data_IF_109951681981
#
_entry.id   IF_109951681981
#
_cell.length_a   1.000
_cell.length_b   1.000
_cell.length_c   1.000
_cell.angle_alpha   90.00
_cell.angle_beta   90.00
_cell.angle_gamma   90.00
#
_symmetry.space_group_name_H-M   'P 1'
#
loop_
_entity.id
_entity.type
_entity.pdbx_description
1 polymer ?
#
# COMPACT_ATOMS: atom_id res chain seq x y z
N UNK A 1 38.14 -24.69 39.97
CA UNK A 1 37.14 -23.44 39.48
C UNK A 1 35.73 -23.63 39.82
N UNK A 2 35.66 -22.67 40.98
CA UNK A 2 34.77 -22.05 41.81
C UNK A 2 33.71 -21.16 41.06
N UNK A 3 32.28 -21.98 40.78
CA UNK A 3 31.44 -21.30 39.95
C UNK A 3 30.54 -20.38 40.43
N UNK A 4 30.67 -19.82 42.02
CA UNK A 4 30.07 -19.48 42.98
C UNK A 4 29.17 -17.89 42.75
N UNK A 5 29.92 -17.19 41.80
CA UNK A 5 29.43 -15.58 40.78
C UNK A 5 28.25 -16.14 40.49
N UNK A 6 27.11 -16.58 41.30
CA UNK A 6 25.77 -16.63 41.03
C UNK A 6 25.25 -15.32 41.73
N UNK A 7 25.42 -14.33 40.86
CA UNK A 7 24.22 -12.93 41.31
C UNK A 7 23.69 -12.42 42.43
N UNK A 8 24.04 -13.09 43.30
CA UNK A 8 23.22 -12.81 45.14
C UNK A 8 24.64 -12.23 45.73
N UNK A 9 25.56 -11.62 45.63
CA UNK A 9 26.58 -11.10 45.83
C UNK A 9 26.81 -11.59 47.50
N UNK A 10 27.04 -12.92 47.89
CA UNK A 10 26.87 -13.98 48.90
C UNK A 10 28.88 -14.10 48.94
N UNK A 11 29.43 -13.57 48.27
CA UNK A 11 31.58 -14.23 48.36
C UNK A 11 32.26 -12.83 49.14
N UNK A 12 32.86 -13.12 49.19
CA UNK A 12 34.30 -12.37 49.20
C UNK A 12 34.71 -11.13 47.60
N UNK A 13 34.37 -10.28 47.83
CA UNK A 13 34.52 -9.72 46.57
C UNK A 13 36.20 -9.33 46.24
N UNK A 14 36.00 -9.52 44.62
CA UNK A 14 37.29 -10.38 44.16
C UNK A 14 38.07 -8.45 44.44
N UNK A 15 39.25 -8.26 44.89
CA UNK A 15 40.13 -6.76 44.52
C UNK A 15 40.01 -6.48 43.65
N UNK A 16 40.21 -7.08 42.44
CA UNK A 16 40.48 -6.67 41.18
C UNK A 16 39.07 -6.17 40.90
N UNK A 17 37.92 -6.50 41.42
CA UNK A 17 36.33 -6.60 41.04
C UNK A 17 36.09 -5.13 41.77
N UNK A 18 36.66 -5.66 42.79
CA UNK A 18 36.15 -4.10 43.86
C UNK A 18 36.71 -2.31 43.29
N UNK A 19 38.42 -2.46 42.78
CA UNK A 19 38.91 -1.75 42.15
C UNK A 19 38.12 -1.49 40.74
N UNK A 20 37.85 -1.62 40.08
CA UNK A 20 36.93 -1.72 39.03
C UNK A 20 35.54 -0.79 39.19
N UNK A 21 35.12 -1.37 39.98
CA UNK A 21 33.45 -0.88 40.70
C UNK A 21 34.07 0.68 41.18
N UNK A 22 35.12 0.89 41.54
CA UNK A 22 35.70 2.33 42.55
C UNK A 22 35.72 2.91 41.11
N UNK A 23 36.62 2.43 40.49
CA UNK A 23 36.94 3.41 39.04
C UNK A 23 35.80 3.55 38.49
N UNK A 24 34.75 2.53 37.77
CA UNK A 24 33.43 3.00 37.12
C UNK A 24 32.69 3.21 38.29
N UNK A 25 32.28 3.61 39.57
CA UNK A 25 32.01 4.05 40.29
C UNK A 25 31.33 5.77 40.31
N UNK A 26 32.85 6.32 39.34
CA UNK A 26 32.61 7.77 39.24
C UNK A 26 32.05 7.84 37.78
N UNK A 27 32.29 7.05 37.30
CA UNK A 27 31.48 7.25 35.85
C UNK A 27 29.99 7.13 35.96
N UNK A 28 29.49 6.82 37.18
CA UNK A 28 28.25 6.25 36.91
C UNK A 28 27.60 7.04 36.95
N UNK A 29 26.49 6.91 35.90
CA UNK A 29 24.71 7.54 35.73
C UNK A 29 24.38 8.36 36.97
N UNK A 30 24.22 9.79 36.73
CA UNK A 30 23.63 10.34 38.14
C UNK A 30 22.14 10.88 37.84
N UNK A 31 21.35 10.11 37.94
CA UNK A 31 19.73 10.74 37.75
C UNK A 31 19.80 12.39 37.85
N UNK A 32 19.78 12.98 37.09
CA UNK A 32 19.98 14.68 36.63
C UNK A 32 18.17 14.43 36.17
N UNK A 33 17.33 15.39 36.73
CA UNK A 33 15.82 15.57 35.92
C UNK A 33 15.92 16.50 34.31
N UNK A 34 15.36 15.71 34.37
CA UNK A 34 15.20 15.62 32.22
C UNK A 34 14.65 17.44 32.80
N UNK A 35 15.99 18.20 31.72
CA UNK A 35 15.41 19.49 31.96
C UNK A 35 14.98 19.56 30.02
N UNK A 36 13.84 19.49 30.06
CA UNK A 36 12.93 19.57 28.99
C UNK A 36 12.80 21.08 28.21
N UNK A 37 13.43 21.92 27.01
CA UNK A 37 13.23 22.67 26.98
C UNK A 37 11.41 23.14 26.50
N UNK A 38 11.12 24.27 27.10
CA UNK A 38 9.77 24.45 27.87
C UNK A 38 9.03 25.02 25.79
N UNK A 39 9.79 24.72 25.09
CA UNK A 39 9.58 24.99 23.33
C UNK A 39 9.28 23.55 22.77
N UNK A 40 9.34 22.64 23.05
CA UNK A 40 9.05 21.38 22.72
C UNK A 40 7.21 20.73 22.44
N UNK A 41 7.04 21.31 21.14
CA UNK A 41 5.75 20.95 20.67
C UNK A 41 5.58 19.31 20.69
N UNK A 42 4.92 19.25 21.27
CA UNK A 42 4.99 17.56 21.20
C UNK A 42 3.72 17.60 20.28
N UNK A 43 4.10 17.41 18.31
CA UNK A 43 3.36 17.38 17.43
C UNK A 43 2.46 16.26 17.60
N UNK A 44 1.10 16.26 17.85
CA UNK A 44 0.31 15.14 17.98
C UNK A 44 -0.01 14.33 16.55
N UNK A 45 0.19 12.75 16.38
CA UNK A 45 -0.45 12.55 15.67
C UNK A 45 -1.58 12.89 14.71
N UNK A 46 -1.63 13.28 13.12
CA UNK A 46 -2.57 13.70 12.85
C UNK A 46 -3.55 12.11 12.97
N UNK A 47 -4.16 11.91 12.86
CA UNK A 47 -5.52 10.48 13.32
C UNK A 47 -6.08 10.55 11.61
N UNK A 48 -5.65 11.57 11.38
CA UNK A 48 -6.81 11.83 10.01
C UNK A 48 -5.63 10.86 8.30
N UNK A 49 -4.20 10.81 8.74
CA UNK A 49 -4.04 9.20 7.87
C UNK A 49 -4.47 7.99 8.03
N UNK A 50 -4.80 7.73 9.22
CA UNK A 50 -5.44 6.18 8.85
C UNK A 50 -6.68 6.04 8.34
N UNK A 51 -7.66 6.63 8.03
CA UNK A 51 -8.82 6.82 7.20
C UNK A 51 -7.75 6.44 5.45
N UNK A 52 -7.09 7.12 4.94
CA UNK A 52 -6.56 7.75 3.88
C UNK A 52 -6.16 6.08 3.21
N UNK A 53 -5.29 5.91 4.63
CA UNK A 53 -4.69 4.54 4.27
C UNK A 53 -5.66 3.06 3.94
N UNK A 54 -6.89 2.96 4.67
CA UNK A 54 -7.45 2.40 4.46
C UNK A 54 -8.25 2.29 2.64
N UNK A 55 -8.30 3.91 2.42
CA UNK A 55 -8.87 3.70 0.93
C UNK A 55 -8.00 3.84 0.21
N UNK A 56 -6.99 3.81 0.27
CA UNK A 56 -5.62 3.52 -0.93
C UNK A 56 -5.14 2.20 -1.03
N UNK A 57 -5.77 1.07 -0.01
CA UNK A 57 -5.60 -0.11 0.11
C UNK A 57 -6.61 -1.07 -0.77
N UNK A 58 -7.77 0.16 -0.81
CA UNK A 58 -8.56 -0.26 -1.62
C UNK A 58 -8.86 -0.08 -2.61
N UNK A 59 -8.49 1.03 -3.44
CA UNK A 59 -8.04 1.61 -4.28
C UNK A 59 -7.00 0.59 -5.22
N UNK A 60 -6.29 0.54 -4.63
CA UNK A 60 -4.80 -0.16 -5.05
C UNK A 60 -5.60 -1.70 -5.50
N UNK A 61 -5.65 -2.45 -4.49
CA UNK A 61 -6.52 -3.95 -4.93
C UNK A 61 -7.64 -3.82 -6.02
N UNK A 62 -8.77 -2.47 -6.48
CA UNK A 62 -9.82 -2.48 -7.43
C UNK A 62 -8.63 -2.62 -8.55
N UNK A 63 -7.27 -1.70 -8.89
CA UNK A 63 -6.98 -1.37 -9.82
C UNK A 63 -5.81 -2.25 -10.40
N UNK A 64 -5.39 -3.52 -9.74
CA UNK A 64 -4.62 -4.33 -9.68
C UNK A 64 -5.50 -5.11 -9.90
N UNK A 65 -7.02 -5.98 -9.67
CA UNK A 65 -7.93 -6.32 -9.99
C UNK A 65 -8.06 -6.36 -11.44
N UNK A 66 -8.67 -5.25 -11.63
CA UNK A 66 -9.30 -4.99 -12.77
C UNK A 66 -8.00 -5.03 -14.09
N UNK A 67 -6.79 -4.16 -13.90
CA UNK A 67 -5.66 -4.61 -14.87
C UNK A 67 -5.55 -6.33 -15.25
N UNK A 68 -5.63 -6.72 -14.07
CA UNK A 68 -5.49 -8.64 -14.36
C UNK A 68 -6.61 -8.95 -15.23
N UNK A 69 -7.92 -8.21 -14.79
CA UNK A 69 -8.74 -8.99 -15.87
C UNK A 69 -9.01 -8.67 -17.12
N UNK A 70 -8.61 -7.33 -17.49
CA UNK A 70 -8.41 -6.90 -18.85
C UNK A 70 -7.14 -8.00 -19.68
N UNK A 71 -6.20 -8.35 -19.10
CA UNK A 71 -4.74 -8.86 -19.28
C UNK A 71 -5.45 -10.68 -19.73
N UNK A 72 -6.61 -10.85 -18.77
CA UNK A 72 -7.30 -12.39 -18.93
C UNK A 72 -7.91 -12.05 -20.16
N UNK A 73 -8.51 -11.12 -20.36
CA UNK A 73 -9.47 -11.19 -21.75
C UNK A 73 -9.05 -10.86 -22.95
N UNK A 74 -7.62 -10.74 -23.31
CA UNK A 74 -6.86 -10.69 -24.67
C UNK A 74 -6.19 -11.79 -24.98
N UNK A 75 -5.99 -12.76 -23.71
CA UNK A 75 -5.66 -14.20 -24.02
C UNK A 75 -6.78 -15.03 -24.47
N UNK A 76 -8.15 -14.57 -24.57
CA UNK A 76 -8.83 -15.26 -24.59
C UNK A 76 -9.65 -15.34 -26.03
N UNK A 77 -9.19 -14.34 -26.90
CA UNK A 77 -9.05 -13.88 -28.52
C UNK A 77 -8.31 -14.69 -29.11
N UNK A 78 -7.43 -14.96 -28.94
CA UNK A 78 -6.01 -15.59 -29.79
C UNK A 78 -6.37 -17.26 -30.62
N UNK A 79 -8.10 -17.48 -30.09
CA UNK A 79 -8.65 -19.03 -30.38
C UNK A 79 -9.03 -18.88 -32.26
N UNK A 80 -10.07 -17.76 -32.11
CA UNK A 80 -10.76 -17.71 -33.35
C UNK A 80 -10.97 -17.47 -34.32
N UNK A 81 -9.10 -16.93 -34.92
CA UNK A 81 -8.82 -16.18 -36.16
C UNK A 81 -8.38 -17.13 -37.40
N UNK A 82 -8.22 -18.54 -36.66
CA UNK A 82 -7.36 -19.25 -37.81
C UNK A 82 -8.76 -20.68 -38.84
N UNK A 83 -9.79 -19.96 -38.97
CA UNK A 83 -10.16 -20.93 -40.25
C UNK A 83 -10.55 -20.08 -41.25
N UNK A 84 -10.12 -19.36 -41.88
CA UNK A 84 -10.54 -18.81 -43.14
C UNK A 84 -9.80 -19.46 -44.73
N UNK A 85 -9.50 -20.48 -44.67
CA UNK A 85 -8.66 -21.72 -45.43
C UNK A 85 -9.77 -22.69 -45.79
N UNK A 86 -10.91 -22.48 -46.01
CA UNK A 86 -12.32 -23.52 -46.83
C UNK A 86 -12.20 -22.62 -48.31
N UNK A 87 -12.16 -23.53 -49.36
CA UNK A 87 -12.57 -23.25 -50.54
C UNK A 87 -14.21 -23.18 -50.87
N UNK A 88 -14.06 -22.04 -51.44
CA UNK A 88 -15.25 -21.76 -51.87
C UNK A 88 -16.17 -23.13 -52.93
N UNK A 89 -17.38 -23.23 -51.89
CA UNK A 89 -18.29 -24.07 -52.34
C UNK A 89 -19.58 -23.21 -52.57
N UNK A 90 -19.57 -22.95 -54.19
CA UNK A 90 -21.08 -22.02 -54.65
C UNK A 90 -22.04 -22.75 -54.56
N UNK A 91 -23.38 -21.68 -53.53
CA UNK A 91 -24.21 -22.63 -53.49
C UNK A 91 -25.45 -21.42 -53.85
N UNK A 92 -26.41 -21.52 -55.38
CA UNK A 92 -26.80 -20.81 -56.38
C UNK A 92 -28.48 -20.64 -55.30
N UNK A 93 -29.12 -19.68 -54.92
CA UNK A 93 -30.55 -19.77 -55.33
C UNK A 93 -31.09 -20.23 -54.35
N UNK A 94 -32.24 -19.97 -53.98
CA UNK A 94 -33.30 -18.94 -54.55
C UNK A 94 -34.47 -18.26 -53.72
N UNK A 95 -34.65 -17.16 -53.99
CA UNK A 95 -36.03 -16.67 -53.72
C UNK A 95 -36.83 -15.79 -52.15
N UNK A 96 -37.24 -14.76 -52.26
CA UNK A 96 -37.76 -13.90 -50.76
C UNK A 96 -39.02 -14.54 -50.97
N UNK A 97 -39.70 -14.69 -49.82
CA UNK A 97 -41.49 -14.15 -49.98
C UNK A 97 -42.09 -13.60 -48.92
N UNK A 98 -42.43 -12.16 -48.58
CA UNK A 98 -43.30 -11.96 -47.51
C UNK A 98 -44.88 -12.47 -47.94
N UNK A 99 -45.17 -12.58 -46.62
CA UNK A 99 -46.84 -12.26 -46.38
C UNK A 99 -46.77 -12.51 -44.81
N UNK A 100 -47.17 -12.94 -44.07
CA UNK A 100 -48.59 -11.42 -43.67
C UNK A 100 -49.00 -11.28 -42.33
N UNK A 101 -48.71 -10.11 -41.34
CA UNK A 101 -49.62 -8.78 -40.78
C UNK A 101 -50.15 -9.54 -39.61
N UNK A 102 -50.91 -8.91 -38.52
CA UNK A 102 -50.69 -9.18 -37.43
C UNK A 102 -52.00 -9.11 -36.60
N UNK A 103 -52.24 -9.60 -35.51
CA UNK A 103 -53.18 -9.26 -34.90
C UNK A 103 -53.03 -8.89 -32.95
N UNK A 104 -53.30 -8.58 -32.62
CA UNK A 104 -54.50 -8.08 -31.10
C UNK A 104 -53.51 -8.62 -29.85
N UNK A 105 -53.59 -7.85 -28.68
CA UNK A 105 -54.07 -7.23 -27.78
C UNK A 105 -54.44 -7.57 -26.65
N UNK A 106 -54.58 -6.90 -25.71
CA UNK A 106 -55.06 -7.33 -24.10
C UNK A 106 -54.28 -7.79 -22.96
N UNK A 107 -53.58 -7.35 -22.10
CA UNK A 107 -54.02 -6.82 -20.87
C UNK A 107 -54.15 -7.77 -20.03
N UNK A 108 -53.48 -8.33 -19.05
CA UNK A 108 -54.32 -7.87 -17.40
C UNK A 108 -53.16 -8.10 -16.66
N UNK A 109 -52.92 -6.64 -16.24
CA UNK A 109 -51.86 -6.49 -14.62
C UNK A 109 -53.17 -7.60 -13.33
N UNK A 110 -51.99 -8.53 -12.90
CA UNK A 110 -52.54 -8.74 -11.23
C UNK A 110 -51.08 -8.56 -10.57
N UNK A 111 -51.21 -8.07 -9.77
CA UNK A 111 -50.61 -7.24 -8.54
C UNK A 111 -51.60 -7.98 -7.22
N UNK A 112 -50.14 -8.87 -6.32
CA UNK A 112 -50.31 -9.44 -4.87
C UNK A 112 -49.77 -8.74 -4.15
N UNK A 113 -49.79 -7.93 -3.31
CA UNK A 113 -48.85 -7.18 -2.42
C UNK A 113 -49.75 -7.35 -0.66
N UNK A 114 -49.14 -7.50 0.12
CA UNK A 114 -48.61 -8.03 1.70
C UNK A 114 -49.69 -8.92 2.31
N UNK A 115 -49.44 -9.48 3.07
CA UNK A 115 -49.90 -9.01 4.18
C UNK A 115 -49.21 -10.51 5.30
N UNK A 116 -48.89 -9.80 6.73
CA UNK A 116 -48.72 -11.04 7.85
C UNK A 116 -47.52 -11.55 7.62
N UNK A 117 -46.73 -11.13 8.95
CA UNK A 117 -46.91 -11.05 10.83
C UNK A 117 -46.26 -10.76 11.44
N UNK A 118 -46.68 -10.15 12.66
CA UNK A 118 -46.42 -9.34 13.29
C UNK A 118 -45.62 -10.47 14.65
N UNK A 119 -44.92 -10.81 14.97
CA UNK A 119 -44.38 -11.49 16.24
C UNK A 119 -43.16 -11.04 17.17
N UNK A 120 -43.84 -10.06 18.14
CA UNK A 120 -42.76 -10.85 19.75
C UNK A 120 -41.11 -9.90 19.66
N UNK A 121 -41.20 -9.46 21.39
CA UNK A 121 -40.02 -8.99 21.91
C UNK A 121 -39.26 -9.67 22.60
N UNK A 122 -38.29 -9.61 23.28
CA UNK A 122 -38.11 -8.80 24.05
C UNK A 122 -36.72 -7.85 24.44
N UNK A 123 -36.87 -6.83 25.59
CA UNK A 123 -36.22 -6.08 26.31
C UNK A 123 -34.95 -6.64 26.41
N UNK A 124 -34.07 -5.70 25.96
CA UNK A 124 -32.99 -6.10 27.56
C UNK A 124 -32.16 -4.82 27.31
N UNK A 125 -32.01 -4.37 28.65
CA UNK A 125 -32.17 -2.94 29.09
C UNK A 125 -30.69 -2.70 29.20
N UNK A 126 -29.89 -2.08 28.16
CA UNK A 126 -28.74 -1.80 28.26
C UNK A 126 -27.74 -0.37 28.47
N UNK A 127 -27.78 0.09 29.58
CA UNK A 127 -27.47 1.47 29.83
C UNK A 127 -26.30 1.42 29.56
N UNK A 128 -25.61 2.48 28.24
CA UNK A 128 -24.62 3.06 28.36
C UNK A 128 -25.22 4.91 27.51
N UNK A 129 -25.73 5.71 28.52
CA UNK A 129 -25.62 7.20 27.91
C UNK A 129 -24.21 7.33 27.35
N UNK A 130 -24.06 7.07 25.75
CA UNK A 130 -22.66 7.78 25.01
C UNK A 130 -22.93 9.05 25.06
N UNK A 131 -21.95 9.71 25.52
CA UNK A 131 -21.81 11.22 25.73
C UNK A 131 -21.07 11.37 24.64
N UNK A 132 -22.08 11.25 23.14
CA UNK A 132 -21.97 11.75 21.71
C UNK A 132 -22.03 13.10 21.50
N UNK A 133 -21.15 13.64 22.12
CA UNK A 133 -20.70 15.35 21.73
C UNK A 133 -21.36 15.23 20.15
N UNK A 134 -22.25 15.57 19.59
CA UNK A 134 -22.69 15.82 18.26
C UNK A 134 -22.04 17.27 17.96
N UNK A 135 -20.88 16.98 17.41
CA UNK A 135 -20.04 17.92 16.61
C UNK A 135 -20.85 17.83 15.25
N UNK A 136 -21.65 18.68 15.37
CA UNK A 136 -22.29 18.85 14.01
C UNK A 136 -21.93 20.00 13.36
N UNK A 137 -20.82 20.20 12.08
CA UNK A 137 -20.15 20.81 11.65
C UNK A 137 -19.52 20.76 10.41
N UNK A 138 -20.19 19.18 9.66
CA UNK A 138 -20.23 19.50 8.08
C UNK A 138 -20.02 21.28 7.92
N UNK A 139 -19.00 21.91 7.88
CA UNK A 139 -19.05 22.67 6.52
C UNK A 139 -18.23 21.75 5.61
N UNK A 140 -18.79 21.57 4.57
CA UNK A 140 -18.75 21.59 3.32
C UNK A 140 -18.23 22.52 2.95
N UNK A 141 -16.82 22.66 2.92
CA UNK A 141 -15.36 23.79 2.01
C UNK A 141 -15.76 22.43 0.71
N UNK A 142 -16.74 22.51 0.08
CA UNK A 142 -16.66 22.50 -1.41
C UNK A 142 -15.21 22.49 -2.33
N UNK A 143 -14.11 21.70 -2.58
CA UNK A 143 -13.36 21.90 -3.29
C UNK A 143 -13.90 22.42 -4.33
N UNK A 144 -13.53 23.69 -4.47
CA UNK A 144 -13.85 24.92 -5.19
C UNK A 144 -12.23 24.22 -6.61
N UNK A 145 -13.15 24.32 -7.38
CA UNK A 145 -11.82 23.94 -8.63
C UNK A 145 -10.75 24.90 -8.06
N UNK A 146 -9.71 25.20 -7.67
CA UNK A 146 -8.85 26.17 -7.91
C UNK A 146 -8.27 25.73 -9.34
N UNK A 147 -8.60 26.63 -10.34
CA UNK A 147 -8.37 26.69 -11.48
C UNK A 147 -6.62 27.01 -11.29
N UNK A 148 -5.99 26.58 -11.52
CA UNK A 148 -4.63 26.65 -11.16
C UNK A 148 -4.16 27.84 -11.90
N UNK A 149 -3.58 29.07 -11.65
CA UNK A 149 -3.45 29.97 -11.97
C UNK A 149 -2.17 29.23 -13.44
N UNK A 150 -2.31 30.21 -14.17
CA UNK A 150 -1.20 30.29 -15.49
C UNK A 150 0.21 30.31 -14.74
N UNK A 151 0.68 31.15 -13.68
CA UNK A 151 1.73 31.25 -12.77
C UNK A 151 2.19 29.73 -12.40
N UNK A 152 0.74 29.09 -11.97
CA UNK A 152 1.06 27.88 -10.98
C UNK A 152 1.55 26.64 -11.53
N UNK A 153 0.54 26.98 -12.88
CA UNK A 153 1.50 26.07 -13.71
C UNK A 153 2.45 25.61 -14.20
N UNK A 154 3.43 26.43 -14.70
CA UNK A 154 4.68 27.25 -14.87
C UNK A 154 5.72 26.98 -13.90
N UNK A 155 5.65 27.19 -12.43
CA UNK A 155 6.13 26.75 -11.30
C UNK A 155 6.11 25.17 -11.38
N UNK A 156 4.90 24.63 -11.74
CA UNK A 156 4.51 23.03 -11.31
C UNK A 156 5.72 22.48 -12.51
N UNK A 157 5.62 22.96 -13.73
CA UNK A 157 6.75 22.43 -14.48
C UNK A 157 7.98 22.53 -14.72
N UNK A 158 8.42 23.80 -14.51
CA UNK A 158 9.62 23.86 -13.30
C UNK A 158 10.08 23.07 -12.75
N UNK A 159 9.38 22.65 -11.43
CA UNK A 159 9.18 21.28 -10.80
C UNK A 159 9.45 19.97 -11.41
N UNK A 160 8.79 19.76 -12.15
CA UNK A 160 8.36 18.57 -13.35
C UNK A 160 9.66 18.03 -13.64
N UNK A 161 10.82 19.81 -14.72
CA UNK A 161 11.60 19.49 -15.16
C UNK A 161 12.65 18.93 -13.90
N UNK A 162 12.86 19.47 -13.18
CA UNK A 162 13.80 19.02 -11.90
C UNK A 162 13.90 17.86 -11.26
N UNK A 163 13.02 17.50 -11.00
CA UNK A 163 12.66 15.86 -10.73
C UNK A 163 13.11 15.23 -12.16
N UNK A 164 12.73 14.98 -13.21
CA UNK A 164 13.26 14.48 -14.24
C UNK A 164 14.91 14.70 -14.57
N UNK A 165 15.36 15.12 -14.26
CA UNK A 165 16.72 15.66 -14.36
C UNK A 165 17.14 14.72 -13.20
N UNK A 166 16.76 15.21 -11.91
CA UNK A 166 17.12 14.03 -10.46
C UNK A 166 17.18 12.47 -10.50
N UNK A 167 16.08 12.09 -11.31
CA UNK A 167 15.94 10.65 -11.56
C UNK A 167 16.73 10.19 -12.33
N UNK A 168 17.46 11.30 -13.71
CA UNK A 168 17.96 10.48 -14.51
C UNK A 168 19.53 10.92 -13.63
N UNK A 169 19.88 11.11 -12.98
CA UNK A 169 21.06 11.46 -12.48
C UNK A 169 21.27 9.77 -11.24
N UNK A 170 19.89 9.83 -10.64
CA UNK A 170 20.00 8.86 -10.02
C UNK A 170 19.83 7.34 -10.10
N UNK A 171 19.35 7.53 -11.60
CA UNK A 171 19.50 6.13 -12.72
C UNK A 171 20.78 5.79 -12.97
N UNK A 172 21.41 6.58 -13.94
CA UNK A 172 22.88 6.43 -13.95
C UNK A 172 24.17 6.14 -12.59
N UNK A 173 23.68 6.85 -12.05
CA UNK A 173 24.60 6.51 -10.44
C UNK A 173 24.46 4.96 -10.33
N UNK A 174 23.07 4.61 -10.31
CA UNK A 174 22.10 2.94 -9.99
C UNK A 174 22.77 2.36 -10.65
N UNK A 175 22.95 2.35 -12.04
CA UNK A 175 23.45 1.60 -13.43
C UNK A 175 25.28 1.39 -13.25
N UNK A 176 25.89 2.69 -12.56
CA UNK A 176 27.14 2.41 -12.01
C UNK A 176 27.50 1.61 -10.73
N UNK A 177 26.80 1.98 -9.89
CA UNK A 177 26.61 1.25 -9.21
C UNK A 177 26.65 -0.26 -9.22
N UNK A 178 25.58 -0.47 -9.62
CA UNK A 178 25.65 -2.20 -10.63
C UNK A 178 26.29 -2.81 -11.03
N UNK A 179 26.60 -1.95 -12.59
CA UNK A 179 28.18 -2.33 -13.07
C UNK A 179 29.26 -2.62 -12.62
N UNK A 180 29.60 -1.42 -10.68
CA UNK A 180 30.54 -2.11 -10.14
C UNK A 180 30.45 -3.27 -9.65
N UNK A 181 29.35 -3.68 -8.86
CA UNK A 181 28.80 -5.05 -8.22
C UNK A 181 28.81 -6.17 -9.02
N UNK A 182 28.38 -6.00 -10.76
CA UNK A 182 28.85 -6.82 -11.05
C UNK A 182 30.17 -7.07 -11.78
N UNK A 183 31.08 -6.29 -11.50
CA UNK A 183 31.88 -6.11 -12.24
C UNK A 183 33.38 -6.21 -11.29
N UNK A 184 33.73 -6.45 -10.09
CA UNK A 184 34.53 -7.11 -9.19
C UNK A 184 34.56 -8.06 -8.79
N UNK A 185 35.27 -9.35 -9.33
CA UNK A 185 36.44 -9.62 -9.43
C UNK A 185 37.06 -10.22 -10.75
N UNK A 186 37.78 -9.65 -11.54
CA UNK A 186 38.97 -10.45 -12.36
C UNK A 186 40.04 -10.10 -12.02
N UNK A 187 40.65 -10.31 -10.41
CA UNK A 187 42.35 -9.15 -9.87
C UNK A 187 42.99 -10.34 -8.87
N UNK A 188 42.49 -11.57 -8.71
CA UNK A 188 42.90 -12.54 -7.30
C UNK A 188 42.91 -13.67 -8.30
N UNK A 189 44.29 -13.24 -9.39
CA UNK A 189 44.54 -15.36 -9.75
C UNK A 189 46.02 -14.84 -8.78
N UNK A 190 45.42 -15.72 -7.88
CA UNK A 190 47.03 -16.24 -6.48
C UNK A 190 47.74 -17.06 -7.31
N UNK A 191 48.81 -16.52 -8.00
CA UNK A 191 49.96 -16.81 -8.30
C UNK A 191 50.82 -18.06 -7.53
N UNK A 192 49.83 -19.20 -7.06
CA UNK A 192 51.12 -19.92 -6.25
C UNK A 192 52.57 -20.58 -7.10
N UNK A 193 53.16 -18.86 -6.25
CA UNK A 193 54.66 -19.64 -6.29
C UNK A 193 54.97 -20.59 -5.80
N UNK A 194 55.05 -22.03 -5.93
CA UNK A 194 55.66 -23.36 -5.72
C UNK A 194 56.90 -23.10 -5.77
N UNK A 195 57.19 -22.64 -4.43
CA UNK A 195 58.69 -22.88 -4.07
C UNK A 195 59.41 -23.93 -3.84
N UNK A 196 60.16 -24.69 -5.02
CA UNK A 196 60.59 -26.10 -5.23
C UNK A 196 62.09 -25.70 -4.43
N UNK A 197 62.34 -26.01 -3.41
CA UNK A 197 63.67 -26.87 -2.82
C UNK A 197 63.76 -27.82 -2.51
#
# INVERSE_FOLDING_TARGET
MNNDYLWDRTGEPDPEIQQLEQVLGTLRYQPRPLELPAQVRIGHPRTFFSRIAIAATVATMLVSGASWLLLRRQNASVGLGSASNLPAVKKLKTAPENAAAPARDEVVAESKVTNGVLENKPKRRGVRKSLLAGNKQFRTLRARGTELTARDRGEAQAAKEQLMLGLRVASTKLSLAQKRAQGAYPGSLIRNQHKVG
#
